data_IF_210392099004
#
_entry.id   IF_210392099004
#
_cell.length_a   1.000
_cell.length_b   1.000
_cell.length_c   1.000
_cell.angle_alpha   90.00
_cell.angle_beta   90.00
_cell.angle_gamma   90.00
#
_symmetry.space_group_name_H-M   'P 1'
#
loop_
_entity.id
_entity.type
_entity.pdbx_description
1 polymer ?
#
# COMPACT_ATOMS: atom_id res chain seq x y z
N UNK A 1 4.90 -3.18 28.65
CA UNK A 1 5.76 -2.51 27.57
C UNK A 1 4.88 -2.24 26.47
N UNK A 2 5.08 -0.76 26.08
CA UNK A 2 4.04 -0.52 24.71
C UNK A 2 5.02 -0.62 23.67
N UNK A 3 4.46 -1.54 22.58
CA UNK A 3 5.42 -1.45 21.20
C UNK A 3 5.05 -0.46 19.89
N UNK A 4 5.60 0.16 19.66
CA UNK A 4 4.99 0.91 18.48
C UNK A 4 5.44 0.42 17.04
N UNK A 5 4.76 0.01 16.01
CA UNK A 5 5.20 -0.07 14.57
C UNK A 5 4.83 1.15 14.10
N UNK A 6 5.65 1.36 13.22
CA UNK A 6 5.54 2.56 12.29
C UNK A 6 5.92 2.15 10.67
N UNK A 7 5.16 2.42 9.71
CA UNK A 7 4.75 1.28 8.32
C UNK A 7 5.04 2.93 7.80
N UNK A 8 5.16 3.84 7.69
CA UNK A 8 4.95 5.39 7.45
C UNK A 8 5.36 5.10 5.07
N UNK A 9 6.29 5.84 5.14
CA UNK A 9 6.32 5.84 3.63
C UNK A 9 6.99 4.31 3.41
N UNK A 10 6.77 4.69 1.21
CA UNK A 10 7.68 3.76 0.73
C UNK A 10 8.88 4.59 0.12
N UNK A 11 9.91 4.16 0.74
CA UNK A 11 10.93 4.72 -0.60
C UNK A 11 11.24 3.58 -1.66
N UNK A 12 11.44 4.34 -2.99
CA UNK A 12 11.57 3.55 -3.78
C UNK A 12 12.97 4.26 -4.55
N UNK A 13 14.37 3.18 -4.73
CA UNK A 13 15.43 3.99 -5.12
C UNK A 13 16.05 3.17 -6.32
N UNK A 14 16.05 3.93 -7.48
CA UNK A 14 16.67 3.17 -8.42
C UNK A 14 18.40 3.88 -8.47
N UNK A 15 19.43 3.05 -8.49
CA UNK A 15 20.51 3.17 -8.80
C UNK A 15 20.52 2.25 -9.55
N UNK A 16 21.96 2.67 -10.39
CA UNK A 16 22.78 2.56 -11.63
C UNK A 16 24.00 1.04 -11.40
N UNK A 17 24.64 0.50 -12.27
CA UNK A 17 25.48 -0.16 -11.89
C UNK A 17 26.18 0.08 -11.28
N UNK A 18 26.82 1.52 -11.75
CA UNK A 18 28.21 1.83 -11.10
C UNK A 18 27.69 2.32 -9.31
N UNK A 19 26.55 2.31 -9.05
CA UNK A 19 26.67 2.49 -7.59
C UNK A 19 26.02 3.78 -7.52
N UNK A 20 25.57 4.34 -8.64
CA UNK A 20 24.81 6.29 -8.17
C UNK A 20 23.82 6.27 -8.62
N UNK A 21 22.80 6.77 -7.53
CA UNK A 21 21.30 6.84 -7.48
C UNK A 21 20.85 7.50 -9.05
N UNK A 22 20.35 6.86 -9.17
CA UNK A 22 19.62 7.28 -10.95
C UNK A 22 18.40 8.70 -10.33
N UNK A 23 17.40 8.04 -9.72
CA UNK A 23 16.46 8.60 -9.14
C UNK A 23 15.93 7.97 -7.79
N UNK A 24 15.03 8.96 -7.15
CA UNK A 24 14.47 8.45 -5.55
C UNK A 24 13.09 8.48 -5.79
N UNK A 25 11.89 8.14 -5.65
CA UNK A 25 10.72 8.02 -5.14
C UNK A 25 9.87 7.62 -3.72
N UNK A 26 9.08 8.61 -3.37
CA UNK A 26 8.63 8.76 -2.23
C UNK A 26 7.13 8.23 -2.21
N UNK A 27 6.69 7.72 -1.41
CA UNK A 27 5.25 7.38 -1.62
C UNK A 27 4.70 7.72 -0.08
N UNK A 28 4.86 8.80 -0.03
CA UNK A 28 4.06 9.11 1.48
C UNK A 28 2.90 8.52 2.13
N UNK A 29 2.69 7.60 3.14
CA UNK A 29 1.65 6.79 3.48
C UNK A 29 1.88 7.02 5.41
N UNK A 30 0.85 6.64 5.91
CA UNK A 30 0.78 7.30 7.84
C UNK A 30 0.62 5.72 8.03
N UNK A 31 1.27 5.11 8.84
CA UNK A 31 0.45 3.61 9.38
C UNK A 31 1.35 3.50 10.86
N UNK A 32 0.99 4.11 11.91
CA UNK A 32 1.89 3.78 13.12
C UNK A 32 0.24 2.89 14.01
N UNK A 33 0.74 2.10 14.38
CA UNK A 33 0.29 1.29 15.23
C UNK A 33 0.71 0.90 16.44
N UNK A 34 -0.03 0.01 17.37
CA UNK A 34 0.29 0.08 18.73
C UNK A 34 0.22 -0.94 19.02
N UNK A 35 1.33 -2.38 19.62
CA UNK A 35 0.94 -4.10 20.57
C UNK A 35 0.27 -4.73 19.06
N UNK A 36 0.11 -4.65 17.87
CA UNK A 36 -0.63 -5.21 17.12
C UNK A 36 0.39 -5.77 16.07
N UNK A 37 1.71 -6.00 16.05
CA UNK A 37 2.90 -6.18 15.22
C UNK A 37 2.52 -5.47 13.78
N UNK A 38 2.21 -4.53 13.58
CA UNK A 38 1.54 -3.87 12.09
C UNK A 38 1.36 -4.70 11.70
N UNK A 39 -0.22 -5.33 12.04
CA UNK A 39 -0.62 -6.82 11.42
C UNK A 39 -1.47 -6.13 10.16
N UNK A 40 -2.08 -5.06 10.24
CA UNK A 40 -2.66 -4.50 8.83
C UNK A 40 -1.87 -3.77 8.12
N UNK A 41 -0.37 -3.30 8.28
CA UNK A 41 0.53 -2.12 7.96
C UNK A 41 1.41 -3.06 6.77
N UNK A 42 2.37 -2.25 6.45
CA UNK A 42 3.05 -2.44 5.26
C UNK A 42 2.19 -2.57 3.48
N UNK A 43 2.79 -2.66 2.98
CA UNK A 43 2.68 -3.17 1.49
C UNK A 43 2.67 -4.36 0.80
N UNK A 44 1.92 -4.49 -0.45
CA UNK A 44 2.41 -5.85 -1.45
C UNK A 44 2.74 -5.74 -2.32
N UNK A 45 4.30 -5.78 -2.96
CA UNK A 45 4.70 -5.69 -4.13
C UNK A 45 4.21 -6.21 -5.68
N UNK A 46 4.06 -5.79 -6.43
CA UNK A 46 4.00 -6.81 -8.08
C UNK A 46 5.21 -5.54 -8.64
N UNK A 47 5.64 -6.13 -9.70
CA UNK A 47 6.17 -5.92 -10.88
C UNK A 47 4.90 -6.20 -12.25
N UNK A 48 5.06 -5.00 -12.85
CA UNK A 48 3.86 -4.95 -14.08
C UNK A 48 4.40 -3.99 -15.39
N UNK A 49 4.86 -5.13 -16.19
CA UNK A 49 5.25 -4.23 -17.43
C UNK A 49 6.53 -3.35 -16.67
N UNK A 50 6.46 -2.68 -16.78
CA UNK A 50 7.49 -1.12 -16.80
C UNK A 50 7.34 -0.26 -15.17
N UNK A 51 6.30 -1.01 -14.87
CA UNK A 51 5.93 -0.08 -13.54
C UNK A 51 5.92 -1.31 -12.31
N UNK A 52 6.48 -0.85 -11.11
CA UNK A 52 6.70 -1.00 -10.08
C UNK A 52 5.08 -0.77 -9.16
N UNK A 53 4.61 -1.72 -8.49
CA UNK A 53 2.97 -1.81 -8.17
C UNK A 53 2.97 -1.87 -6.76
N UNK A 54 2.61 -0.84 -5.78
CA UNK A 54 2.40 -1.23 -4.55
C UNK A 54 0.72 -1.23 -4.11
N UNK A 55 0.39 -2.18 -3.27
CA UNK A 55 -0.66 -2.60 -3.24
C UNK A 55 -0.99 -2.10 -1.36
N UNK A 56 -1.84 -1.11 -0.71
CA UNK A 56 -1.07 -0.62 0.95
C UNK A 56 -2.78 -0.08 1.03
N UNK A 57 -2.82 -0.47 2.51
CA UNK A 57 -3.88 0.39 3.27
C UNK A 57 -3.50 1.94 3.25
N UNK A 58 -4.99 2.46 2.76
CA UNK A 58 -4.75 3.69 3.07
C UNK A 58 -5.87 4.62 3.82
N UNK A 59 -6.33 6.10 4.26
CA UNK A 59 -7.09 6.84 4.97
C UNK A 59 -8.13 7.39 3.38
N UNK A 60 -9.13 7.13 3.09
CA UNK A 60 -9.81 7.62 2.28
C UNK A 60 -9.35 9.31 1.61
N UNK A 61 -9.60 10.15 3.04
CA UNK A 61 -9.12 11.54 3.05
C UNK A 61 -8.02 11.80 2.34
N UNK A 62 -6.64 10.90 2.09
CA UNK A 62 -5.76 11.03 0.93
C UNK A 62 -6.26 10.90 -0.25
N UNK A 63 -6.99 11.00 -0.74
CA UNK A 63 -7.96 11.32 -2.16
C UNK A 63 -8.93 12.18 -2.45
N UNK A 64 -8.60 13.14 -3.46
CA UNK A 64 -9.19 13.97 -3.73
C UNK A 64 -8.71 15.33 -3.75
N UNK A 65 -8.95 16.35 -4.60
CA UNK A 65 -8.64 17.64 -5.43
C UNK A 65 -7.85 18.10 -4.14
N UNK A 66 -8.03 17.89 -2.90
CA UNK A 66 -7.51 19.13 -1.73
C UNK A 66 -6.11 18.67 -1.41
N UNK A 67 -5.24 19.51 -1.88
CA UNK A 67 -3.63 19.04 -1.56
C UNK A 67 -3.58 19.64 -0.08
N UNK A 68 -4.15 19.28 0.65
CA UNK A 68 -3.76 19.41 2.66
C UNK A 68 -2.39 18.74 2.82
N UNK A 69 -1.35 19.32 2.86
CA UNK A 69 -0.10 18.64 3.48
C UNK A 69 -0.15 17.96 4.20
N UNK A 70 -1.59 17.63 5.46
CA UNK A 70 -1.53 16.54 6.44
C UNK A 70 -1.53 15.12 5.35
N UNK A 71 -1.17 14.37 5.89
CA UNK A 71 -1.26 12.97 5.68
C UNK A 71 -2.17 12.30 6.71
N UNK A 72 -3.55 11.51 6.56
CA UNK A 72 -4.28 10.82 7.39
C UNK A 72 -3.56 9.41 7.74
N UNK A 73 -3.57 8.66 8.92
CA UNK A 73 -3.08 7.55 9.05
C UNK A 73 -4.71 6.18 8.97
N UNK A 74 -4.64 5.40 7.88
CA UNK A 74 -5.98 4.62 7.77
C UNK A 74 -6.15 4.45 9.48
N UNK A 75 -7.40 3.81 9.43
CA UNK A 75 -8.16 3.01 10.97
C UNK A 75 -9.67 1.95 10.32
N UNK A 76 -9.75 0.76 11.17
CA UNK A 76 -10.62 -0.21 10.67
C UNK A 76 -11.84 0.56 10.40
N UNK A 77 -12.20 2.35 10.64
CA UNK A 77 -13.20 2.28 10.02
C UNK A 77 -12.92 3.39 8.49
N UNK A 78 -11.76 4.00 8.49
CA UNK A 78 -11.57 4.30 7.42
C UNK A 78 -10.28 3.73 6.93
N UNK A 79 -10.25 2.89 6.39
CA UNK A 79 -9.98 2.17 5.13
C UNK A 79 -9.65 1.67 4.07
N UNK A 80 -8.91 2.18 3.02
CA UNK A 80 -9.24 1.37 1.75
C UNK A 80 -7.95 1.15 1.03
N UNK A 81 -7.88 0.17 -0.03
CA UNK A 81 -7.06 -0.31 -0.72
C UNK A 81 -6.46 0.55 -1.34
N UNK A 82 -5.59 0.96 -1.66
CA UNK A 82 -4.57 1.92 -2.46
C UNK A 82 -3.61 0.95 -3.61
N UNK A 83 -3.53 1.67 -4.77
CA UNK A 83 -2.71 1.10 -5.60
C UNK A 83 -1.67 2.49 -5.66
N UNK A 84 -0.42 2.24 -5.61
CA UNK A 84 0.50 3.16 -6.44
C UNK A 84 1.33 2.52 -7.26
N UNK A 85 1.63 3.13 -8.67
CA UNK A 85 2.54 2.72 -9.46
C UNK A 85 4.14 3.54 -9.68
N UNK A 86 4.93 2.88 -10.18
CA UNK A 86 6.60 3.51 -9.70
C UNK A 86 6.40 3.59 -11.42
N UNK A 87 6.79 4.89 -12.07
CA UNK A 87 7.43 4.39 -13.69
C UNK A 87 8.71 3.99 -13.64
N UNK A 88 9.12 3.51 -14.66
CA UNK A 88 11.01 3.73 -15.09
C UNK A 88 11.63 4.75 -14.63
N UNK A 89 10.99 5.88 -14.86
CA UNK A 89 11.36 7.31 -14.58
C UNK A 89 11.24 8.02 -13.08
N UNK A 90 10.91 6.97 -12.47
CA UNK A 90 10.26 7.98 -11.19
C UNK A 90 9.12 8.30 -10.78
N UNK A 91 8.15 8.47 -12.23
CA UNK A 91 6.76 9.31 -11.94
C UNK A 91 5.81 8.13 -10.97
N UNK A 92 5.55 8.80 -9.94
CA UNK A 92 4.28 8.20 -8.90
C UNK A 92 2.60 8.46 -9.04
N UNK A 93 1.84 7.58 -9.53
CA UNK A 93 0.60 7.72 -9.83
C UNK A 93 -0.17 6.67 -8.74
N UNK A 94 -1.25 7.22 -7.70
CA UNK A 94 -1.84 6.73 -6.95
C UNK A 94 -3.48 6.31 -7.40
N UNK A 95 -3.75 5.29 -6.88
CA UNK A 95 -5.32 4.83 -7.43
C UNK A 95 -5.77 4.36 -5.88
N UNK A 96 -7.44 4.95 -6.34
CA UNK A 96 -8.33 3.90 -5.11
C UNK A 96 -8.88 2.44 -5.81
N UNK A 97 -8.43 1.86 -5.27
CA UNK A 97 -8.99 0.49 -5.88
C UNK A 97 -10.49 -0.29 -5.18
N UNK A 98 -10.54 -0.20 -3.48
CA UNK A 98 -11.56 -0.66 -2.98
C UNK A 98 -11.94 0.01 -1.59
N UNK A 99 -12.98 -0.44 -1.06
CA UNK A 99 -13.44 0.34 0.27
C UNK A 99 -13.19 -0.78 1.28
N UNK A 100 -12.18 -1.13 2.20
CA UNK A 100 -12.35 -1.56 3.20
C UNK A 100 -13.72 -2.11 3.78
N UNK A 101 -14.29 -1.13 4.19
CA UNK A 101 -15.72 -0.74 4.78
C UNK A 101 -16.75 -1.96 4.11
N UNK A 102 -16.46 -1.57 3.05
CA UNK A 102 -17.48 -2.04 2.22
C UNK A 102 -17.38 -3.38 2.06
N UNK A 103 -16.22 -4.06 1.52
CA UNK A 103 -15.70 -5.19 1.80
C UNK A 103 -16.25 -6.24 3.04
N UNK A 104 -16.23 -5.55 3.95
CA UNK A 104 -16.13 -5.83 5.55
C UNK A 104 -14.90 -6.41 6.70
N UNK A 105 -14.05 -6.10 5.62
CA UNK A 105 -12.44 -6.75 5.97
C UNK A 105 -11.77 -5.54 5.74
N UNK A 106 -9.87 -6.13 6.58
CA UNK A 106 -9.01 -4.90 6.12
C UNK A 106 -8.19 -5.89 5.89
N UNK A 107 -7.45 -5.52 4.31
CA UNK A 107 -7.05 -6.66 3.64
C UNK A 107 -5.40 -6.03 4.59
N UNK A 108 -4.58 -6.98 3.76
CA UNK A 108 -3.24 -7.62 4.86
C UNK A 108 -1.99 -7.89 3.63
N UNK A 109 -1.27 -6.26 3.76
CA UNK A 109 -0.56 -6.61 2.67
C UNK A 109 0.78 -7.34 3.08
N UNK A 110 1.14 -7.71 3.95
CA UNK A 110 2.27 -8.38 3.98
C UNK A 110 1.76 -9.94 3.39
N UNK A 111 0.63 -10.42 2.91
CA UNK A 111 0.65 -11.43 2.58
C UNK A 111 -0.25 -12.24 1.38
N UNK A 112 -0.38 -10.71 0.68
CA UNK A 112 -0.77 -10.23 -0.13
C UNK A 112 0.66 -10.38 -1.20
N UNK A 113 0.52 -11.22 -2.78
CA UNK A 113 1.29 -11.48 -3.52
C UNK A 113 0.80 -11.95 -5.13
N UNK A 114 2.19 -11.37 -5.86
CA UNK A 114 1.64 -11.48 -7.03
C UNK A 114 1.56 -12.67 -7.83
N UNK A 115 0.84 -13.39 -8.39
CA UNK A 115 0.55 -14.74 -8.94
C UNK A 115 0.82 -14.72 -10.74
N UNK A 116 0.68 -13.61 -11.50
CA UNK A 116 0.27 -13.61 -12.70
C UNK A 116 1.52 -12.19 -13.09
N UNK A 117 1.52 -12.61 -14.54
CA UNK A 117 1.97 -11.02 -14.96
C UNK A 117 1.23 -9.91 -14.87
N UNK A 118 -0.06 -10.45 -14.74
CA UNK A 118 -0.82 -8.56 -14.05
C UNK A 118 -1.64 -8.72 -12.84
N UNK A 119 -2.05 -10.31 -12.01
CA UNK A 119 -2.93 -10.32 -11.17
C UNK A 119 -1.49 -10.81 -9.73
N UNK A 120 -2.38 -10.11 -9.24
CA UNK A 120 -1.95 -10.28 -7.75
C UNK A 120 -3.39 -11.03 -6.15
N UNK A 121 -3.01 -12.23 -5.77
CA UNK A 121 -3.55 -12.57 -4.86
C UNK A 121 -3.73 -11.54 -3.40
N UNK A 122 -4.94 -10.99 -3.29
CA UNK A 122 -4.95 -10.32 -2.22
C UNK A 122 -6.00 -11.11 -1.11
N UNK A 123 -5.51 -10.65 0.40
CA UNK A 123 -6.56 -11.32 1.53
C UNK A 123 -6.54 -10.55 2.31
N UNK A 124 -7.63 -10.30 3.00
CA UNK A 124 -8.16 -9.38 4.08
C UNK A 124 -9.27 -9.63 4.95
N UNK A 125 -8.73 -9.72 6.28
CA UNK A 125 -9.71 -10.01 7.13
C UNK A 125 -10.33 -8.93 8.41
N UNK A 126 -11.10 -9.62 9.06
CA UNK A 126 -12.06 -8.30 10.05
C UNK A 126 -12.50 -9.33 11.21
N UNK A 127 -12.10 -9.40 12.61
CA UNK A 127 -12.82 -10.35 13.49
C UNK A 127 -13.04 -11.61 13.11
N UNK A 128 -13.83 -12.38 12.77
CA UNK A 128 -14.43 -14.04 12.29
C UNK A 128 -14.26 -13.86 10.65
N UNK A 129 -14.61 -12.26 10.03
CA UNK A 129 -14.54 -12.62 8.72
C UNK A 129 -13.22 -12.28 7.84
N UNK A 130 -13.04 -13.29 6.74
CA UNK A 130 -11.70 -13.67 5.73
C UNK A 130 -12.36 -13.49 4.67
N UNK A 131 -10.98 -12.71 3.18
CA UNK A 131 -11.70 -12.76 2.00
C UNK A 131 -10.27 -12.56 1.01
N UNK A 132 -10.76 -13.68 0.33
CA UNK A 132 -9.38 -13.73 -0.80
C UNK A 132 -10.06 -12.93 -2.06
N UNK A 133 -9.19 -12.56 -2.98
CA UNK A 133 -9.30 -11.99 -4.04
C UNK A 133 -8.01 -12.20 -4.95
N UNK A 134 -8.53 -12.16 -6.82
CA UNK A 134 -7.83 -11.23 -7.19
C UNK A 134 -7.71 -10.17 -7.59
N UNK A 135 -6.77 -9.38 -7.90
CA UNK A 135 -6.34 -8.13 -8.04
C UNK A 135 -6.20 -8.10 -9.54
N UNK A 136 -6.51 -7.97 -10.95
CA UNK A 136 -5.55 -7.14 -11.96
C UNK A 136 -5.24 -6.27 -12.28
N UNK A 137 -3.96 -5.53 -12.50
CA UNK A 137 -3.19 -4.85 -12.66
C UNK A 137 -2.54 -4.38 -13.57
#
# INVERSE_FOLDING_TARGET
MEYHYNYNDIIVVNIQPNGEIQWTSRIPKRQETINDGGYYSSYAMAIVRDKICFVYNENPKNFGARKNNRRYGFNGSRSVLALTEVGMDGSISTFLLADNKKEGIITRPKVCKQIGKRAMAVFGEKGKRFKFGGLEL
#
